data_IF_814012085656
#
_entry.id   IF_814012085656
#
_cell.length_a   1.000
_cell.length_b   1.000
_cell.length_c   1.000
_cell.angle_alpha   90.00
_cell.angle_beta   90.00
_cell.angle_gamma   90.00
#
_symmetry.space_group_name_H-M   'P 1'
#
loop_
_entity.id
_entity.type
_entity.pdbx_description
1 polymer ?
#
# COMPACT_ATOMS: atom_id res chain seq x y z
N UNK A 1 -10.66 -16.00 -13.18
CA UNK A 1 -9.30 -15.08 -13.09
C UNK A 1 -9.09 -14.21 -12.27
N UNK A 2 -9.58 -13.07 -12.49
CA UNK A 2 -9.68 -11.97 -11.53
C UNK A 2 -9.86 -12.11 -10.16
N UNK A 3 -10.88 -13.04 -9.61
CA UNK A 3 -11.03 -13.53 -8.37
C UNK A 3 -9.90 -14.20 -7.83
N UNK A 4 -9.00 -14.75 -8.80
CA UNK A 4 -8.01 -15.08 -8.23
C UNK A 4 -6.37 -14.38 -7.64
N UNK A 5 -6.78 -13.48 -8.73
CA UNK A 5 -5.79 -12.74 -8.50
C UNK A 5 -5.85 -12.01 -7.57
N UNK A 6 -6.95 -11.30 -7.16
CA UNK A 6 -7.58 -10.27 -5.88
C UNK A 6 -7.67 -11.31 -4.20
N UNK A 7 -7.51 -12.41 -4.44
CA UNK A 7 -7.51 -13.63 -3.75
C UNK A 7 -5.66 -13.91 -3.48
N UNK A 8 -5.34 -14.00 -4.16
CA UNK A 8 -4.01 -14.12 -3.82
C UNK A 8 -3.13 -12.65 -3.25
N UNK A 9 -3.47 -11.31 -3.84
CA UNK A 9 -3.42 -10.13 -2.77
C UNK A 9 -3.63 -10.42 -1.73
N UNK A 10 -5.34 -10.24 -1.45
CA UNK A 10 -5.82 -10.39 -0.26
C UNK A 10 -5.25 -11.16 0.85
N UNK A 11 -4.59 -12.47 0.38
CA UNK A 11 -4.05 -13.35 1.43
C UNK A 11 -2.70 -13.01 2.37
N UNK A 12 -2.04 -12.33 0.89
CA UNK A 12 -1.09 -11.36 1.81
C UNK A 12 -1.03 -10.22 2.82
N UNK A 13 -2.34 -9.38 2.31
CA UNK A 13 -2.86 -8.50 3.08
C UNK A 13 -3.09 -8.40 4.33
N UNK A 14 -4.19 -10.10 4.38
CA UNK A 14 -4.77 -10.23 5.44
C UNK A 14 -3.91 -10.68 6.50
N UNK A 15 -3.05 -11.46 6.22
CA UNK A 15 -1.55 -12.50 6.32
C UNK A 15 -0.82 -11.76 7.64
N UNK A 16 -0.67 -10.75 7.09
CA UNK A 16 0.76 -9.48 7.83
C UNK A 16 0.22 -8.38 8.81
N UNK A 17 0.81 -8.14 9.43
CA UNK A 17 0.60 -6.56 9.57
C UNK A 17 1.45 -5.71 9.16
N UNK A 18 2.17 -6.12 8.14
CA UNK A 18 3.13 -5.01 7.13
C UNK A 18 3.22 -5.79 5.31
N UNK A 19 3.28 -5.70 4.76
CA UNK A 19 3.63 -6.13 2.81
C UNK A 19 4.98 -6.49 3.43
N UNK A 20 5.67 -5.64 4.36
CA UNK A 20 7.22 -5.69 4.33
C UNK A 20 7.36 -7.45 4.48
N UNK A 21 6.72 -7.64 5.64
CA UNK A 21 6.94 -8.70 6.54
C UNK A 21 6.49 -10.08 5.79
N UNK A 22 5.08 -10.35 4.63
CA UNK A 22 4.73 -11.16 4.14
C UNK A 22 5.36 -11.29 2.54
N UNK A 23 5.42 -10.23 1.94
CA UNK A 23 5.19 -10.37 0.65
C UNK A 23 6.79 -10.24 0.33
N UNK A 24 7.02 -11.34 -0.35
CA UNK A 24 9.07 -12.01 -0.85
C UNK A 24 8.54 -11.36 -2.09
N UNK A 25 10.28 -10.80 -2.23
CA UNK A 25 10.81 -10.09 -3.13
C UNK A 25 10.36 -10.48 -4.73
N UNK A 26 10.04 -11.88 -4.43
CA UNK A 26 9.38 -12.55 -6.43
C UNK A 26 8.45 -12.05 -6.43
N UNK A 27 7.80 -12.03 -5.26
CA UNK A 27 6.17 -11.70 -5.70
C UNK A 27 5.67 -10.18 -5.63
N UNK A 28 6.93 -9.50 -5.40
CA UNK A 28 7.30 -7.84 -5.31
C UNK A 28 7.61 -7.84 -7.20
N UNK A 29 9.03 -8.59 -7.38
CA UNK A 29 9.29 -8.45 -8.74
C UNK A 29 8.17 -8.31 -9.79
N UNK A 30 7.28 -9.80 -9.72
CA UNK A 30 6.36 -10.33 -10.70
C UNK A 30 5.17 -9.13 -10.49
N UNK A 31 4.63 -8.35 -9.34
CA UNK A 31 3.82 -7.30 -9.35
C UNK A 31 4.35 -6.23 -10.45
N UNK A 32 5.21 -5.52 -9.52
CA UNK A 32 5.94 -4.39 -10.42
C UNK A 32 6.38 -4.82 -11.85
N UNK A 33 6.83 -5.42 -12.83
CA UNK A 33 7.37 -5.80 -13.60
C UNK A 33 5.90 -5.27 -15.22
N UNK A 34 5.97 -4.78 -15.69
CA UNK A 34 5.17 -3.56 -16.29
C UNK A 34 4.76 -4.66 -17.50
N UNK A 35 5.22 -5.89 -18.03
CA UNK A 35 4.23 -6.45 -18.89
C UNK A 35 3.33 -7.57 -17.88
N UNK A 36 3.43 -8.04 -16.62
CA UNK A 36 2.64 -8.88 -15.90
C UNK A 36 1.17 -7.48 -15.64
N UNK A 37 1.83 -5.90 -15.17
CA UNK A 37 0.72 -5.23 -14.78
C UNK A 37 -0.22 -4.79 -16.32
N UNK A 38 0.53 -4.83 -17.21
CA UNK A 38 -0.72 -4.92 -18.41
C UNK A 38 -1.44 -5.99 -18.77
N UNK A 39 -1.00 -6.57 -18.92
CA UNK A 39 -1.88 -8.22 -18.75
C UNK A 39 -2.98 -8.29 -18.13
N UNK A 40 -2.97 -8.06 -16.50
CA UNK A 40 -3.77 -7.93 -15.41
C UNK A 40 -4.37 -7.26 -15.28
N UNK A 41 -4.10 -5.79 -15.45
CA UNK A 41 -4.97 -4.71 -15.27
C UNK A 41 -5.43 -4.10 -16.33
N UNK A 42 -5.54 -5.03 -17.58
CA UNK A 42 -6.08 -4.32 -18.95
C UNK A 42 -7.73 -5.17 -18.63
N UNK A 43 -7.94 -6.54 -17.86
CA UNK A 43 -9.18 -6.96 -17.63
C UNK A 43 -9.78 -6.48 -16.46
N UNK A 44 -9.15 -5.36 -16.06
CA UNK A 44 -9.89 -5.04 -14.70
C UNK A 44 -10.92 -4.03 -14.71
N UNK A 45 -12.10 -4.14 -13.75
CA UNK A 45 -12.89 -2.51 -13.76
C UNK A 45 -12.12 -2.06 -12.46
N UNK A 46 -12.32 -0.15 -12.80
CA UNK A 46 -11.54 0.50 -11.77
C UNK A 46 -11.53 0.32 -10.18
N UNK A 47 -12.50 -0.43 -10.25
CA UNK A 47 -12.65 -0.68 -8.38
C UNK A 47 -11.95 -2.14 -7.94
N UNK A 48 -11.89 -3.02 -9.46
CA UNK A 48 -11.05 -3.92 -9.27
C UNK A 48 -9.44 -3.69 -9.02
N UNK A 49 -8.96 -2.50 -9.73
CA UNK A 49 -7.58 -2.34 -9.89
C UNK A 49 -7.29 -1.57 -8.46
N UNK A 50 -8.56 -0.40 -8.00
CA UNK A 50 -7.94 0.05 -6.67
C UNK A 50 -7.66 -1.10 -5.55
N UNK A 51 -8.53 -2.42 -5.39
CA UNK A 51 -8.88 -3.51 -4.45
C UNK A 51 -7.16 -4.22 -4.69
N UNK A 52 -6.74 -4.13 -5.48
CA UNK A 52 -5.83 -5.04 -6.06
C UNK A 52 -4.14 -4.19 -5.68
N UNK A 53 -4.39 -2.87 -5.64
CA UNK A 53 -3.52 -1.80 -5.44
C UNK A 53 -3.48 -1.33 -3.46
N UNK A 54 -4.47 -1.83 -3.01
CA UNK A 54 -4.80 -1.24 -1.66
C UNK A 54 -3.63 -1.85 -0.79
N UNK A 55 -3.03 -3.42 -0.91
CA UNK A 55 -1.89 -3.74 -0.03
C UNK A 55 -0.55 -3.00 -0.52
N UNK A 56 -0.02 -2.27 -1.55
CA UNK A 56 0.85 -1.84 -1.64
C UNK A 56 0.38 -0.33 -0.92
N UNK A 57 -0.47 0.21 -0.50
CA UNK A 57 -0.79 1.46 -0.14
C UNK A 57 -0.74 1.31 1.21
N UNK A 58 -0.88 0.18 1.59
CA UNK A 58 -0.69 0.38 3.15
C UNK A 58 0.67 -0.38 3.82
N UNK A 59 1.58 -0.20 3.04
CA UNK A 59 3.31 -1.17 2.65
C UNK A 59 3.86 -0.16 3.96
N UNK A 60 4.74 -0.33 5.12
CA UNK A 60 4.97 0.65 5.49
C UNK A 60 6.61 0.63 4.94
N UNK A 61 7.27 0.06 3.54
CA UNK A 61 8.12 0.45 2.78
C UNK A 61 8.14 1.56 1.66
N UNK A 62 9.47 2.34 2.14
CA UNK A 62 9.44 3.71 1.23
C UNK A 62 9.77 3.17 0.02
N UNK A 63 10.42 1.74 -0.63
CA UNK A 63 10.47 1.32 -1.61
C UNK A 63 9.39 1.32 -2.63
N UNK A 64 8.67 0.08 -1.87
CA UNK A 64 7.11 0.13 -2.11
C UNK A 64 6.33 1.54 -2.95
N UNK A 65 5.91 2.30 -1.79
CA UNK A 65 5.50 3.62 -2.10
C UNK A 65 5.77 4.34 -3.44
N UNK A 66 7.26 4.25 -3.57
CA UNK A 66 8.10 4.84 -4.91
C UNK A 66 7.49 4.43 -5.97
N UNK A 67 6.86 2.99 -5.98
CA UNK A 67 6.30 2.20 -7.28
C UNK A 67 4.79 2.29 -6.89
N UNK A 68 4.41 2.40 -5.94
CA UNK A 68 2.99 2.18 -5.66
C UNK A 68 2.31 3.66 -6.65
N UNK A 69 3.18 4.30 -6.18
CA UNK A 69 2.66 5.88 -6.84
C UNK A 69 2.04 6.10 -8.33
N UNK A 70 3.16 5.61 -9.04
CA UNK A 70 3.41 5.32 -10.67
C UNK A 70 1.98 4.40 -10.97
N UNK A 71 2.04 3.10 -10.16
CA UNK A 71 0.39 2.19 -10.32
C UNK A 71 -0.73 2.54 -10.31
N UNK A 72 -0.81 3.58 -9.08
CA UNK A 72 -1.71 4.23 -8.89
C UNK A 72 -2.45 5.09 -9.59
N UNK A 73 -1.27 6.10 -10.45
CA UNK A 73 -1.48 7.21 -11.30
C UNK A 73 -1.96 6.47 -12.60
N UNK A 74 -1.33 5.41 -13.02
CA UNK A 74 -1.60 4.92 -14.03
C UNK A 74 -3.01 4.02 -14.34
N UNK A 75 -3.36 3.38 -13.00
CA UNK A 75 -4.30 1.98 -13.33
C UNK A 75 -5.39 2.91 -12.59
N UNK A 76 -5.44 3.90 -11.71
CA UNK A 76 -6.39 4.62 -10.67
C UNK A 76 -7.05 6.11 -11.13
N UNK A 77 -8.04 6.67 -10.36
CA UNK A 77 -8.20 8.09 -10.50
C UNK A 77 -7.43 9.06 -9.79
N UNK A 78 -7.30 10.13 -9.70
CA UNK A 78 -7.24 11.03 -9.04
C UNK A 78 -7.46 11.24 -7.29
N UNK A 79 -8.22 10.71 -6.94
CA UNK A 79 -9.00 10.98 -6.18
C UNK A 79 -8.60 9.50 -5.36
N UNK A 80 -8.45 8.59 -5.62
CA UNK A 80 -7.46 7.18 -5.31
C UNK A 80 -6.17 7.78 -4.94
N UNK A 81 -5.51 8.15 -6.38
CA UNK A 81 -3.92 8.51 -6.05
C UNK A 81 -3.81 9.56 -4.93
N UNK A 82 -4.87 10.44 -4.65
CA UNK A 82 -4.59 11.45 -3.30
C UNK A 82 -4.44 10.63 -2.45
N UNK A 83 -5.11 9.77 -2.28
CA UNK A 83 -4.60 8.41 -0.56
C UNK A 83 -3.39 8.18 -0.90
N UNK A 84 -3.05 7.57 -2.00
CA UNK A 84 -1.80 7.38 -2.04
C UNK A 84 -0.52 8.17 -1.33
N UNK A 85 -0.56 9.29 -1.97
CA UNK A 85 0.41 10.33 -1.52
C UNK A 85 0.46 10.98 -0.38
N UNK A 86 -0.76 10.65 0.31
CA UNK A 86 -0.70 11.17 1.53
C UNK A 86 -0.28 10.00 2.61
N UNK A 87 -0.63 8.63 1.90
CA UNK A 87 0.17 7.64 3.48
C UNK A 87 1.72 7.11 2.76
N UNK A 88 2.00 7.71 1.25
CA UNK A 88 3.23 8.40 1.00
C UNK A 88 4.12 8.97 2.03
N UNK A 89 3.61 10.29 1.99
CA UNK A 89 3.93 11.20 2.94
C UNK A 89 4.78 10.81 4.29
N UNK A 90 3.42 10.12 4.97
CA UNK A 90 3.81 9.72 6.30
C UNK A 90 5.29 7.94 6.32
N UNK A 91 4.96 7.76 5.87
CA UNK A 91 6.01 6.40 5.05
C UNK A 91 6.98 7.17 5.11
N UNK A 92 7.43 8.20 4.02
CA UNK A 92 8.63 8.76 4.23
C UNK A 92 9.06 9.53 4.99
N UNK A 93 8.37 10.48 6.02
CA UNK A 93 8.54 11.13 7.31
C UNK A 93 8.83 10.03 8.54
N UNK A 94 8.07 9.19 8.04
CA UNK A 94 8.45 8.45 9.97
C UNK A 94 8.73 6.86 9.64
N UNK A 95 8.88 6.11 8.38
CA UNK A 95 9.44 5.05 7.68
C UNK A 95 8.42 4.34 8.29
N UNK A 96 7.41 4.46 8.64
CA UNK A 96 5.92 3.39 9.47
C UNK A 96 4.51 4.48 9.48
N UNK A 97 3.91 3.77 9.92
CA UNK A 97 2.18 4.40 10.40
C UNK A 97 2.17 4.70 12.14
N UNK A 98 2.25 5.63 12.38
CA UNK A 98 2.45 5.90 13.83
C UNK A 98 0.64 5.84 14.31
N UNK A 99 -0.16 5.41 13.42
CA UNK A 99 -1.33 5.03 14.07
C UNK A 99 -1.38 3.54 14.65
N UNK A 100 -0.71 2.81 14.06
CA UNK A 100 -0.65 1.46 14.08
C UNK A 100 0.27 1.07 15.74
N UNK A 101 0.96 1.81 15.55
CA UNK A 101 2.13 1.44 16.70
C UNK A 101 1.46 0.76 18.22
N UNK A 102 0.11 1.83 18.64
CA UNK A 102 -0.68 1.56 20.17
C UNK A 102 -1.01 -0.47 19.45
N UNK A 103 -1.15 -0.91 18.10
CA UNK A 103 -2.11 -1.97 18.04
C UNK A 103 -1.08 -3.07 17.79
N UNK A 104 0.17 -3.12 17.36
CA UNK A 104 1.61 -3.55 17.18
C UNK A 104 2.56 -3.17 18.55
N UNK A 105 2.18 -2.92 19.47
CA UNK A 105 2.77 -2.89 20.89
C UNK A 105 3.92 -1.63 20.16
N UNK A 106 4.56 -1.07 19.45
CA UNK A 106 5.44 -0.15 19.23
C UNK A 106 5.13 1.13 20.16
N UNK A 107 6.38 1.66 20.33
CA UNK A 107 6.49 2.36 21.26
C UNK A 107 6.33 4.37 20.29
N UNK A 108 5.26 4.90 20.85
CA UNK A 108 5.56 5.82 19.58
C UNK A 108 6.76 7.23 19.93
N UNK A 109 7.30 7.76 19.15
CA UNK A 109 8.11 8.95 19.42
C UNK A 109 7.21 10.30 19.87
N UNK A 110 7.94 11.36 20.45
CA UNK A 110 7.28 12.33 20.78
C UNK A 110 6.99 13.39 19.28
N UNK A 111 7.40 12.86 18.84
CA UNK A 111 7.19 13.77 17.03
C UNK A 111 6.26 12.92 16.27
N UNK A 112 5.73 11.62 16.52
CA UNK A 112 4.56 10.57 16.18
C UNK A 112 3.55 11.27 16.73
N UNK A 113 3.84 11.48 18.69
CA UNK A 113 2.45 11.78 19.32
C UNK A 113 1.90 12.97 18.43
N UNK A 114 2.64 13.87 18.40
CA UNK A 114 2.56 15.21 17.85
C UNK A 114 1.86 15.05 16.37
N UNK A 115 1.88 14.20 15.44
CA UNK A 115 1.35 14.17 14.37
C UNK A 115 -0.32 13.40 14.64
N UNK A 116 -0.29 12.05 15.81
CA UNK A 116 -1.37 11.74 15.58
C UNK A 116 -2.27 12.54 16.25
N UNK A 117 -2.40 13.76 16.68
CA UNK A 117 -3.06 14.52 17.22
C UNK A 117 -3.51 15.54 15.79
N UNK A 118 -3.31 15.31 14.90
CA UNK A 118 -3.62 16.10 13.71
C UNK A 118 -4.80 15.55 12.76
N UNK A 119 -5.18 16.17 11.84
CA UNK A 119 -6.44 15.10 11.08
C UNK A 119 -5.53 14.30 9.95
N UNK A 120 -6.12 13.80 9.75
CA UNK A 120 -5.75 12.85 8.66
C UNK A 120 -4.82 11.62 8.96
N UNK A 121 -4.16 11.50 10.26
CA UNK A 121 -3.13 10.70 11.14
C UNK A 121 -3.82 9.58 10.95
N UNK A 122 -4.61 9.39 10.50
CA UNK A 122 -4.63 7.76 10.62
C UNK A 122 -5.75 7.49 9.66
N UNK A 123 -6.01 6.21 9.21
CA UNK A 123 -6.69 5.42 8.35
C UNK A 123 -8.03 4.51 8.61
#
# INVERSE_FOLDING_TARGET
MVEARGKLIYSYHMKGNSMNAICPDDVLDFWFNPTNQAFWFAEMQPEERQFMLMPLMHSESRAIHQQAVELFARYTNEYVLDFEIKHREIIERFGRYPHRNAVLGRQSTAEELAFLQEPGSSF
#
